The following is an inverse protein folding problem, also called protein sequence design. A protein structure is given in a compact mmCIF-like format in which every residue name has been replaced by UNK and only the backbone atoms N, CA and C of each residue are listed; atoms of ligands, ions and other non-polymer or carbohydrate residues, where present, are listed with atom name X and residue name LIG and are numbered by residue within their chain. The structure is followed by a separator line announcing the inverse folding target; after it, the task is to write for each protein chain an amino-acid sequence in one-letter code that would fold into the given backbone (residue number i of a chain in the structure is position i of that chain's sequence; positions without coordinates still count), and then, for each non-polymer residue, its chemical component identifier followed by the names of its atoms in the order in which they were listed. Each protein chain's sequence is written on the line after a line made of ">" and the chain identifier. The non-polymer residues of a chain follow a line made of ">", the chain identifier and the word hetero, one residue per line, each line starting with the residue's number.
data_IF_224290572502
#
_entry.id   IF_224290572502
#
_cell.length_a   1.000
_cell.length_b   1.000
_cell.length_c   1.000
_cell.angle_alpha   90.00
_cell.angle_beta   90.00
_cell.angle_gamma   90.00
#
_symmetry.space_group_name_H-M   'P 1'
#
loop_
_entity.id
_entity.type
_entity.pdbx_description
1 polymer ?
#
# COMPACT_ATOMS: atom_id res chain seq x y z
N UNK A 1 -65.85 -36.21 -16.99
CA UNK A 1 -64.62 -34.87 -17.74
C UNK A 1 -64.04 -35.48 -16.54
N UNK A 2 -62.68 -35.88 -16.68
CA UNK A 2 -61.34 -35.58 -17.63
C UNK A 2 -61.03 -34.08 -18.00
N UNK A 3 -59.66 -33.47 -17.59
CA UNK A 3 -58.09 -34.71 -17.67
C UNK A 3 -57.44 -32.29 -17.25
N UNK A 4 -56.26 -33.10 -16.85
CA UNK A 4 -54.90 -32.21 -16.82
C UNK A 4 -55.03 -30.64 -17.29
N UNK A 5 -53.91 -30.30 -16.82
CA UNK A 5 -53.50 -28.78 -17.02
C UNK A 5 -52.52 -28.67 -18.23
N UNK A 6 -51.77 -27.81 -19.44
CA UNK A 6 -51.55 -26.58 -19.01
C UNK A 6 -51.55 -25.59 -19.62
N UNK A 7 -51.30 -24.17 -19.56
CA UNK A 7 -50.43 -23.21 -20.12
C UNK A 7 -50.66 -21.96 -19.61
N UNK A 8 -49.72 -21.05 -19.29
CA UNK A 8 -48.20 -20.05 -19.36
C UNK A 8 -49.08 -19.23 -19.74
N UNK A 9 -48.24 -18.31 -19.20
CA UNK A 9 -47.99 -16.42 -19.53
C UNK A 9 -49.60 -15.71 -19.19
N UNK A 10 -50.04 -15.37 -18.11
CA UNK A 10 -50.25 -14.04 -17.78
C UNK A 10 -50.76 -13.32 -16.47
N UNK A 11 -49.80 -12.54 -15.50
CA UNK A 11 -49.63 -11.39 -15.49
C UNK A 11 -49.01 -10.88 -13.99
N UNK A 12 -48.06 -10.61 -14.17
CA UNK A 12 -47.41 -9.51 -13.26
C UNK A 12 -47.95 -8.60 -12.43
N UNK A 13 -48.21 -9.20 -11.03
CA UNK A 13 -48.49 -7.83 -9.88
C UNK A 13 -47.23 -7.05 -9.42
N UNK A 14 -47.40 -6.20 -9.04
CA UNK A 14 -46.10 -5.17 -8.62
C UNK A 14 -46.63 -5.29 -7.30
N UNK A 15 -45.14 -6.13 -6.77
CA UNK A 15 -45.25 -6.53 -5.33
C UNK A 15 -43.85 -5.60 -4.63
N UNK A 16 -43.53 -4.53 -3.97
CA UNK A 16 -42.13 -4.04 -3.92
C UNK A 16 -41.18 -4.65 -2.48
N UNK A 17 -40.57 -5.10 -3.61
CA UNK A 17 -39.62 -5.72 -3.18
C UNK A 17 -38.51 -5.11 -3.69
N UNK A 18 -37.84 -3.69 -3.13
CA UNK A 18 -36.75 -3.73 -3.43
C UNK A 18 -35.57 -4.78 -3.07
N UNK A 19 -35.20 -5.67 -3.96
CA UNK A 19 -34.32 -6.35 -4.47
C UNK A 19 -33.45 -5.80 -3.97
N UNK A 20 -32.56 -5.70 -3.22
CA UNK A 20 -30.96 -5.10 -3.11
C UNK A 20 -30.31 -5.36 -3.99
N UNK A 21 -29.86 -4.90 -4.96
CA UNK A 21 -29.16 -4.79 -6.05
C UNK A 21 -27.78 -4.09 -5.60
N UNK A 22 -27.60 -5.18 -4.34
CA UNK A 22 -25.80 -4.94 -4.56
C UNK A 22 -25.35 -5.59 -5.65
N UNK A 23 -24.72 -4.73 -5.92
CA UNK A 23 -24.38 -4.98 -7.27
C UNK A 23 -22.99 -6.17 -7.01
N UNK A 24 -23.50 -7.30 -7.71
CA UNK A 24 -22.49 -8.39 -7.44
C UNK A 24 -21.58 -8.25 -8.21
N UNK A 25 -20.48 -8.42 -7.91
CA UNK A 25 -18.51 -7.96 -8.41
C UNK A 25 -18.52 -9.43 -9.04
N UNK A 26 -19.64 -10.16 -9.14
CA UNK A 26 -19.20 -11.38 -10.10
C UNK A 26 -19.22 -11.50 -11.75
N UNK A 27 -20.11 -10.14 -11.94
CA UNK A 27 -20.23 -9.54 -13.80
C UNK A 27 -18.80 -8.87 -13.79
N UNK A 28 -18.14 -8.61 -12.65
CA UNK A 28 -16.63 -7.38 -13.13
C UNK A 28 -15.34 -8.66 -13.43
N UNK A 29 -15.57 -9.76 -12.37
CA UNK A 29 -14.42 -10.60 -12.34
C UNK A 29 -14.94 -11.76 -13.14
N UNK A 30 -14.03 -12.38 -13.17
CA UNK A 30 -13.65 -13.79 -13.48
C UNK A 30 -13.53 -14.65 -12.37
N UNK A 31 -13.67 -16.05 -12.62
CA UNK A 31 -13.85 -17.03 -11.34
C UNK A 31 -12.28 -17.42 -10.75
N UNK A 32 -11.57 -16.99 -10.93
CA UNK A 32 -10.14 -16.81 -10.98
C UNK A 32 -10.30 -15.83 -9.66
N UNK A 33 -10.69 -14.87 -9.74
CA UNK A 33 -10.63 -13.19 -9.13
C UNK A 33 -11.18 -13.46 -8.16
N UNK A 34 -12.71 -13.82 -8.37
CA UNK A 34 -13.87 -14.35 -7.43
C UNK A 34 -13.25 -15.13 -6.18
N UNK A 35 -12.59 -16.43 -6.45
CA UNK A 35 -11.81 -17.20 -5.44
C UNK A 35 -10.88 -16.30 -5.28
N UNK A 36 -9.76 -15.90 -5.41
CA UNK A 36 -8.73 -14.88 -4.50
C UNK A 36 -9.31 -13.82 -3.80
N UNK A 37 -10.46 -13.58 -4.56
CA UNK A 37 -11.20 -12.28 -3.49
C UNK A 37 -11.66 -12.74 -2.30
N UNK A 38 -12.06 -14.29 -2.46
CA UNK A 38 -13.10 -14.99 -1.10
C UNK A 38 -11.82 -15.14 -0.68
N UNK A 39 -10.46 -15.82 -0.62
CA UNK A 39 -9.29 -16.76 0.09
C UNK A 39 -8.62 -14.81 0.97
N UNK A 40 -8.74 -13.84 0.21
CA UNK A 40 -8.22 -12.24 0.70
C UNK A 40 -9.31 -12.07 1.88
N UNK A 41 -10.38 -12.11 1.63
CA UNK A 41 -11.45 -12.07 2.81
C UNK A 41 -11.63 -12.36 3.60
N UNK A 42 -10.96 -14.42 3.55
CA UNK A 42 -10.95 -14.83 4.81
C UNK A 42 -9.65 -14.24 5.16
N UNK A 43 -8.50 -14.34 4.99
CA UNK A 43 -7.84 -14.21 5.43
C UNK A 43 -7.48 -13.00 6.41
N UNK A 44 -8.27 -11.96 5.93
CA UNK A 44 -8.35 -10.15 5.99
C UNK A 44 -9.43 -10.77 7.52
N UNK A 45 -10.38 -11.63 7.63
CA UNK A 45 -11.47 -11.47 8.87
C UNK A 45 -10.50 -12.54 9.75
N UNK A 46 -9.78 -13.22 9.42
CA UNK A 46 -8.99 -14.40 10.42
C UNK A 46 -8.10 -13.22 10.84
N UNK A 47 -7.25 -12.42 10.42
CA UNK A 47 -5.65 -12.13 10.85
C UNK A 47 -5.83 -10.63 11.16
N UNK A 48 -6.47 -9.74 10.43
CA UNK A 48 -6.96 -8.42 10.43
C UNK A 48 -7.89 -7.73 11.02
N UNK A 49 -8.96 -8.21 10.88
CA UNK A 49 -10.56 -7.79 11.83
C UNK A 49 -10.53 -7.57 12.72
N UNK A 50 -10.49 -8.78 13.82
CA UNK A 50 -10.36 -8.52 15.36
C UNK A 50 -8.92 -7.95 15.81
N UNK A 51 -8.16 -7.39 14.97
CA UNK A 51 -7.48 -6.23 15.61
C UNK A 51 -7.47 -5.01 15.34
N UNK A 52 -8.69 -4.99 14.43
CA UNK A 52 -8.58 -3.31 13.97
C UNK A 52 -9.23 -2.19 14.37
N UNK A 53 -10.02 -2.66 15.90
CA UNK A 53 -10.27 -1.39 17.05
C UNK A 53 -9.07 -1.19 18.15
N UNK A 54 -8.36 -2.14 18.06
CA UNK A 54 -7.14 -2.19 19.53
C UNK A 54 -6.13 -1.21 18.34
N UNK A 55 -6.01 -1.39 17.20
CA UNK A 55 -4.94 -0.62 15.86
C UNK A 55 -5.52 0.95 16.24
N UNK A 56 -6.58 0.72 16.34
CA UNK A 56 -7.37 2.11 15.87
C UNK A 56 -7.45 3.05 17.28
N UNK A 57 -7.39 2.24 18.32
CA UNK A 57 -7.17 2.70 19.71
C UNK A 57 -5.65 3.14 20.02
N UNK A 58 -5.15 1.99 19.83
CA UNK A 58 -3.90 2.67 20.40
C UNK A 58 -2.85 3.20 19.29
N UNK A 59 -3.64 3.58 18.25
CA UNK A 59 -2.75 4.42 17.13
C UNK A 59 -1.30 3.70 16.86
N UNK A 60 -1.45 2.41 17.02
CA UNK A 60 -0.19 1.43 16.75
C UNK A 60 -0.61 0.06 15.68
N UNK A 61 0.77 -0.08 14.62
CA UNK A 61 0.61 -1.08 14.53
C UNK A 61 0.53 -2.32 15.22
N UNK A 62 -0.22 -3.51 15.12
CA UNK A 62 -0.30 -4.85 15.96
C UNK A 62 0.93 -5.29 16.43
N UNK A 63 0.97 -5.34 17.98
CA UNK A 63 2.55 -5.28 18.58
C UNK A 63 2.50 -7.52 18.93
N UNK A 64 1.28 -7.84 18.81
CA UNK A 64 0.75 -9.16 19.46
C UNK A 64 1.14 -9.87 18.24
N UNK A 65 1.32 -10.27 16.86
CA UNK A 65 1.34 -10.51 15.55
C UNK A 65 1.80 -9.95 14.78
N UNK A 66 3.00 -10.41 13.49
CA UNK A 66 3.84 -9.65 12.50
C UNK A 66 2.85 -10.11 11.67
N UNK A 67 2.06 -8.70 11.15
CA UNK A 67 1.26 -9.15 10.33
C UNK A 67 1.82 -8.88 8.77
N UNK A 68 3.03 -8.13 9.00
CA UNK A 68 4.06 -7.80 7.27
C UNK A 68 4.15 -8.98 7.30
N UNK A 69 5.04 -10.07 7.82
CA UNK A 69 5.37 -11.19 7.59
C UNK A 69 3.72 -12.36 7.30
N UNK A 70 2.63 -12.09 8.15
CA UNK A 70 1.80 -12.95 7.50
C UNK A 70 1.08 -12.53 5.87
N UNK A 71 1.17 -11.35 5.71
CA UNK A 71 0.76 -11.10 4.50
C UNK A 71 1.97 -11.28 3.37
N UNK A 72 3.16 -11.24 3.92
CA UNK A 72 4.15 -12.12 3.11
C UNK A 72 4.11 -13.47 2.77
N UNK A 73 3.76 -14.12 3.49
CA UNK A 73 3.53 -15.71 3.39
C UNK A 73 2.11 -16.01 3.10
N UNK A 74 0.97 -15.07 3.00
CA UNK A 74 0.39 -15.23 2.36
C UNK A 74 0.36 -14.47 0.75
N UNK A 75 1.42 -14.01 0.18
CA UNK A 75 2.05 -13.37 -1.26
C UNK A 75 1.22 -12.08 -1.60
N UNK A 76 0.83 -11.25 -0.58
CA UNK A 76 -0.04 -10.07 -0.60
C UNK A 76 1.09 -9.03 -1.30
N UNK A 77 2.30 -8.83 -0.80
CA UNK A 77 3.21 -7.81 -1.02
C UNK A 77 3.47 -8.11 -2.31
N UNK A 78 3.68 -9.26 -2.62
CA UNK A 78 4.27 -9.66 -4.32
C UNK A 78 3.12 -9.46 -5.55
N UNK A 79 1.95 -9.54 -5.25
CA UNK A 79 0.96 -9.49 -6.40
C UNK A 79 1.51 -8.83 -7.46
N UNK A 80 1.70 -7.83 -7.91
CA UNK A 80 2.40 -6.83 -8.89
C UNK A 80 4.10 -7.02 -9.10
N UNK A 81 4.84 -8.03 -8.44
CA UNK A 81 6.38 -7.98 -8.46
C UNK A 81 6.22 -9.33 -9.34
N UNK A 82 7.82 -8.97 -9.97
CA UNK A 82 8.08 -10.17 -11.15
C UNK A 82 8.29 -11.57 -10.00
N UNK A 83 8.01 -12.44 -10.81
CA UNK A 83 8.61 -14.04 -10.05
C UNK A 83 9.77 -14.16 -9.53
N UNK A 84 10.86 -13.52 -10.67
CA UNK A 84 11.92 -13.67 -10.70
C UNK A 84 12.66 -12.81 -8.98
N UNK A 85 11.88 -12.44 -8.28
CA UNK A 85 12.28 -11.51 -7.50
C UNK A 85 11.56 -12.00 -6.05
N UNK A 86 10.40 -12.97 -6.61
CA UNK A 86 9.71 -13.37 -5.34
C UNK A 86 7.71 -12.94 -5.44
N UNK A 87 7.80 -12.44 -5.96
CA UNK A 87 6.32 -11.77 -6.50
C UNK A 87 5.70 -12.66 -7.05
N UNK A 88 4.51 -12.40 -7.94
CA UNK A 88 3.39 -13.27 -8.71
C UNK A 88 3.27 -13.00 -9.76
N UNK A 89 3.52 -11.71 -10.32
CA UNK A 89 2.98 -11.49 -11.46
C UNK A 89 1.73 -11.24 -12.10
N UNK A 90 0.62 -10.92 -10.92
CA UNK A 90 -0.88 -11.01 -11.44
C UNK A 90 -1.34 -9.73 -11.84
N UNK A 91 -0.35 -8.81 -11.20
CA UNK A 91 -0.97 -7.43 -11.85
C UNK A 91 -1.73 -6.61 -11.14
N UNK A 92 -2.63 -5.68 -11.61
CA UNK A 92 -3.14 -4.53 -10.44
C UNK A 92 -4.09 -4.69 -10.49
N UNK A 93 -5.20 -6.15 -10.89
CA UNK A 93 -6.35 -6.32 -10.82
C UNK A 93 -6.66 -7.30 -9.48
N UNK A 94 -5.47 -8.05 -8.99
CA UNK A 94 -5.83 -8.66 -7.89
C UNK A 94 -5.21 -8.01 -6.77
N UNK A 95 -3.97 -6.86 -7.54
CA UNK A 95 -3.90 -6.33 -6.46
C UNK A 95 -4.82 -5.27 -5.94
N UNK A 96 -5.70 -4.49 -6.90
CA UNK A 96 -6.82 -3.98 -6.40
C UNK A 96 -7.66 -4.79 -5.40
N UNK A 97 -8.40 -5.78 -5.86
CA UNK A 97 -9.44 -6.95 -4.79
C UNK A 97 -8.69 -6.77 -3.96
N UNK A 98 -7.10 -7.38 -3.78
CA UNK A 98 -6.81 -7.24 -2.16
C UNK A 98 -6.68 -5.99 -1.15
N UNK A 99 -6.40 -4.77 -1.86
CA UNK A 99 -6.52 -3.24 -1.29
C UNK A 99 -8.16 -3.19 -0.95
N UNK A 100 -9.31 -3.54 -1.58
CA UNK A 100 -10.68 -3.39 -1.18
C UNK A 100 -10.60 -4.27 0.27
N UNK A 101 -10.22 -5.66 0.02
CA UNK A 101 -10.82 -6.85 1.25
C UNK A 101 -9.92 -6.07 2.52
N UNK A 102 -8.56 -5.90 2.36
CA UNK A 102 -7.85 -5.65 3.09
C UNK A 102 -8.14 -4.31 4.19
N UNK A 103 -8.76 -3.39 3.32
CA UNK A 103 -9.54 -2.07 3.76
C UNK A 103 -10.69 -2.39 4.29
N UNK A 104 -11.43 -3.10 3.88
CA UNK A 104 -13.24 -3.64 4.62
C UNK A 104 -12.77 -4.01 5.97
N UNK A 105 -11.54 -4.94 6.49
CA UNK A 105 -11.19 -5.38 7.67
C UNK A 105 -10.85 -4.03 8.58
N UNK A 106 -9.11 -3.51 7.85
CA UNK A 106 -9.28 -2.30 8.93
C UNK A 106 -8.34 -1.37 8.22
N UNK A 107 -9.14 -0.18 8.00
CA UNK A 107 -8.79 0.58 6.91
C UNK A 107 -6.97 1.29 7.44
N UNK A 108 -6.85 1.37 8.61
CA UNK A 108 -5.60 1.74 8.73
C UNK A 108 -4.11 0.53 8.10
N UNK A 109 -4.16 -0.39 8.35
CA UNK A 109 -3.89 -1.60 7.75
C UNK A 109 -3.66 -1.54 6.08
N UNK A 110 -5.20 -1.36 5.70
CA UNK A 110 -5.24 -0.89 4.24
C UNK A 110 -3.95 0.05 3.78
N UNK A 111 -4.33 1.36 4.50
CA UNK A 111 -3.49 2.41 3.73
C UNK A 111 -1.62 2.07 3.80
N UNK A 112 -1.44 1.31 5.01
CA UNK A 112 -0.33 0.73 5.42
C UNK A 112 0.28 -0.29 4.61
N UNK A 113 -0.65 -1.08 3.90
CA UNK A 113 -0.17 -1.85 2.67
C UNK A 113 -0.11 -1.64 1.42
N UNK A 114 -0.86 -0.51 1.34
CA UNK A 114 -0.84 0.23 -0.04
C UNK A 114 0.30 0.98 0.08
N UNK A 115 0.64 1.39 1.04
CA UNK A 115 2.21 2.25 0.98
C UNK A 115 3.32 1.65 0.49
N UNK A 116 3.09 0.66 1.23
CA UNK A 116 4.23 -0.51 1.32
C UNK A 116 4.38 -0.82 -0.44
N UNK A 117 3.41 -1.75 -0.68
CA UNK A 117 3.01 -2.86 -2.02
C UNK A 117 3.27 -1.51 -3.15
N UNK A 118 2.42 -0.42 -3.26
CA UNK A 118 2.61 0.67 -4.54
C UNK A 118 3.23 1.42 -4.47
N UNK A 119 3.56 2.19 -3.35
CA UNK A 119 3.90 3.54 -3.37
C UNK A 119 5.31 2.78 -3.35
N UNK A 120 6.10 1.42 -2.60
CA UNK A 120 7.63 1.48 -2.49
C UNK A 120 8.06 0.42 -3.48
N UNK A 121 7.09 -0.80 -3.23
CA UNK A 121 7.78 -2.08 -4.17
C UNK A 121 7.25 -1.55 -5.43
N UNK A 122 6.53 -1.13 -6.05
CA UNK A 122 6.10 -1.20 -7.52
C UNK A 122 6.62 0.35 -7.85
N UNK A 123 7.47 1.21 -7.32
CA UNK A 123 8.62 1.82 -7.63
C UNK A 123 9.94 1.21 -7.97
N UNK A 124 10.48 0.17 -7.10
CA UNK A 124 11.31 -0.56 -7.02
C UNK A 124 11.58 -1.44 -8.67
N UNK A 125 10.34 -1.87 -8.62
CA UNK A 125 9.83 -3.16 -9.62
C UNK A 125 9.97 -2.00 -11.28
N UNK A 126 9.34 -0.82 -11.09
CA UNK A 126 9.57 -0.11 -12.49
C UNK A 126 10.36 0.51 -12.60
N UNK A 127 11.35 1.36 -11.76
CA UNK A 127 12.56 1.90 -11.87
C UNK A 127 13.74 2.04 -11.28
N UNK A 128 14.37 0.56 -10.65
CA UNK A 128 15.26 0.01 -9.84
C UNK A 128 15.91 -0.77 -11.15
N UNK A 129 17.64 -0.34 -10.92
CA UNK A 129 17.98 -1.15 -11.68
C UNK A 129 17.91 -3.10 -10.87
N UNK A 130 18.82 -3.36 -12.04
CA UNK A 130 18.69 -5.10 -11.75
C UNK A 130 19.09 -5.26 -10.14
N UNK A 131 20.42 -4.68 -9.61
CA UNK A 131 21.23 -4.94 -8.43
C UNK A 131 20.42 -4.46 -7.22
N UNK A 132 19.50 -3.26 -7.79
CA UNK A 132 18.80 -2.78 -6.43
C UNK A 132 17.24 -3.78 -6.37
N UNK A 133 17.00 -4.06 -7.48
CA UNK A 133 15.64 -5.12 -7.52
C UNK A 133 16.01 -6.15 -6.23
N UNK A 134 17.12 -6.65 -7.10
CA UNK A 134 17.63 -7.82 -6.51
C UNK A 134 17.73 -8.15 -4.61
N UNK A 135 18.38 -6.94 -4.53
CA UNK A 135 18.73 -6.25 -3.15
C UNK A 135 17.14 -6.27 -1.94
N UNK A 136 16.54 -5.22 -2.58
CA UNK A 136 15.64 -5.18 -1.66
C UNK A 136 13.99 -5.89 -2.08
N UNK A 137 13.82 -6.22 -3.11
CA UNK A 137 12.52 -6.64 -3.57
C UNK A 137 12.16 -7.91 -2.57
N UNK A 138 13.10 -8.93 -2.75
CA UNK A 138 12.98 -10.30 -1.68
C UNK A 138 12.44 -9.98 -0.07
N UNK A 139 13.33 -8.85 0.42
CA UNK A 139 12.85 -8.87 1.57
C UNK A 139 11.49 -7.86 1.65
N UNK A 140 11.21 -6.97 0.85
CA UNK A 140 9.62 -5.99 1.31
C UNK A 140 8.97 -7.22 0.70
N UNK A 141 8.89 -8.02 -0.16
CA UNK A 141 7.71 -9.03 -0.91
C UNK A 141 7.52 -10.34 0.46
N UNK A 142 8.44 -10.47 1.09
CA UNK A 142 8.60 -11.50 2.21
C UNK A 142 8.09 -11.08 3.42
N UNK A 143 8.28 -9.47 3.69
CA UNK A 143 7.54 -8.82 4.93
C UNK A 143 8.47 -9.03 5.46
N UNK A 144 9.78 -8.89 5.49
CA UNK A 144 10.89 -8.93 6.07
C UNK A 144 11.51 -7.12 6.51
N UNK A 145 11.53 -6.39 5.30
CA UNK A 145 11.55 -5.30 5.29
C UNK A 145 9.70 -4.45 5.05
N UNK A 146 9.60 -3.17 5.75
CA UNK A 146 8.29 -2.50 5.76
C UNK A 146 8.97 -1.21 4.42
N UNK A 147 7.96 -0.79 3.69
CA UNK A 147 8.38 0.10 2.80
C UNK A 147 7.31 1.58 2.99
N UNK A 148 8.52 2.89 2.48
CA UNK A 148 7.49 3.50 2.57
C UNK A 148 7.73 4.67 1.20
N UNK A 149 7.03 5.42 0.82
CA UNK A 149 7.55 6.56 0.23
C UNK A 149 7.52 8.15 0.96
N UNK A 150 8.15 9.02 0.79
CA UNK A 150 8.62 10.47 1.40
C UNK A 150 8.77 11.46 -0.13
N UNK A 151 8.00 12.08 -0.25
CA UNK A 151 7.50 13.31 -1.06
C UNK A 151 7.08 14.46 -0.82
N UNK A 152 5.87 14.24 -0.07
CA UNK A 152 5.22 15.80 0.52
C UNK A 152 6.39 16.60 1.50
N UNK A 153 5.94 17.53 1.68
CA UNK A 153 6.51 18.27 3.12
C UNK A 153 5.46 19.49 3.83
N UNK A 154 6.39 20.25 4.51
CA UNK A 154 5.44 21.04 5.11
C UNK A 154 4.94 21.96 4.43
N UNK A 155 6.05 22.69 3.78
CA UNK A 155 5.31 23.75 2.40
C UNK A 155 4.65 23.28 1.35
N UNK A 156 5.36 22.11 0.62
CA UNK A 156 4.74 21.06 -0.38
C UNK A 156 3.60 19.62 -0.32
N UNK A 157 2.74 20.00 -0.14
CA UNK A 157 1.73 19.27 -0.17
C UNK A 157 0.91 18.84 -1.99
N UNK A 158 -0.09 19.50 -1.98
CA UNK A 158 -0.87 19.44 -3.33
C UNK A 158 0.42 19.84 -4.61
N UNK A 159 1.04 20.83 -4.50
CA UNK A 159 2.24 21.51 -5.28
C UNK A 159 3.24 20.68 -4.71
N UNK A 160 3.61 19.44 -5.34
CA UNK A 160 4.96 18.65 -4.85
C UNK A 160 6.19 19.28 -5.55
N UNK A 161 6.15 19.61 -6.93
CA UNK A 161 7.26 20.15 -7.30
C UNK A 161 7.94 21.37 -7.07
N UNK A 162 7.36 21.98 -5.69
CA UNK A 162 7.63 22.80 -5.10
C UNK A 162 8.34 22.50 -4.26
N UNK A 163 8.64 21.35 -3.43
CA UNK A 163 9.55 20.14 -2.82
C UNK A 163 11.45 21.81 -2.72
N UNK A 164 11.59 21.27 -1.65
CA UNK A 164 12.73 22.22 -0.78
C UNK A 164 13.95 20.92 -0.22
N UNK A 165 13.63 20.13 -0.09
CA UNK A 165 14.46 19.36 0.23
C UNK A 165 15.74 18.58 -1.09
N UNK A 166 16.65 19.00 -0.67
CA UNK A 166 17.91 18.83 -2.15
C UNK A 166 18.62 17.53 -1.75
N UNK A 167 19.06 16.68 -2.98
CA UNK A 167 20.35 15.96 -2.91
C UNK A 167 21.42 16.62 -3.60
N UNK A 168 22.11 16.98 -3.14
CA UNK A 168 23.70 17.72 -3.10
C UNK A 168 24.21 16.50 -3.79
N UNK A 169 25.41 16.28 -5.14
CA UNK A 169 26.51 15.52 -5.53
C UNK A 169 27.85 15.47 -4.90
N UNK A 170 28.02 14.96 -4.04
CA UNK A 170 29.23 14.34 -3.47
C UNK A 170 30.19 13.94 -4.11
N UNK A 171 31.55 12.88 -3.57
CA UNK A 171 32.50 12.01 -4.12
C UNK A 171 31.18 10.73 -3.47
N UNK A 172 31.43 9.85 -4.46
CA UNK A 172 30.68 8.74 -4.27
C UNK A 172 29.11 8.39 -4.00
N UNK A 173 28.56 9.27 -4.05
CA UNK A 173 26.85 9.80 -4.02
C UNK A 173 26.46 11.38 -3.70
N UNK A 174 25.29 11.43 -2.97
CA UNK A 174 24.76 11.92 -2.82
C UNK A 174 24.25 12.42 -1.03
N UNK A 175 24.37 13.72 -1.06
CA UNK A 175 23.89 14.11 0.49
C UNK A 175 22.65 14.96 0.58
N UNK A 176 21.63 14.22 1.05
CA UNK A 176 20.44 14.37 1.02
C UNK A 176 19.66 15.15 2.27
N UNK A 177 19.51 16.74 2.35
CA UNK A 177 19.17 17.66 3.29
C UNK A 177 17.88 18.12 3.11
N UNK A 178 16.83 18.11 4.15
CA UNK A 178 15.31 18.20 3.97
C UNK A 178 14.65 17.41 4.86
N UNK A 179 13.51 18.03 4.81
CA UNK A 179 12.57 17.13 6.14
C UNK A 179 11.29 17.36 4.97
N UNK A 180 10.67 15.22 4.94
CA UNK A 180 9.84 15.25 4.77
C UNK A 180 8.43 14.99 5.47
N UNK A 181 7.34 14.88 4.97
CA UNK A 181 6.27 15.16 5.99
C UNK A 181 5.03 14.11 5.71
N UNK A 182 4.28 13.38 6.27
CA UNK A 182 3.10 12.70 6.32
C UNK A 182 3.93 11.14 5.44
N UNK A 183 5.07 11.09 6.01
CA UNK A 183 5.47 9.56 6.08
C UNK A 183 5.04 8.22 6.26
N UNK A 184 4.00 7.66 4.93
CA UNK A 184 3.15 6.24 6.14
C UNK A 184 4.32 5.45 6.25
N UNK A 185 4.17 4.37 6.88
CA UNK A 185 4.97 3.07 7.62
C UNK A 185 6.29 4.42 7.80
N UNK A 186 6.65 5.48 8.28
CA UNK A 186 8.47 6.21 8.04
C UNK A 186 9.32 5.67 8.96
N UNK A 187 8.85 4.92 10.66
CA UNK A 187 9.56 4.95 11.43
C UNK A 187 10.01 2.80 11.62
N UNK A 188 8.05 2.33 10.86
CA UNK A 188 8.77 1.08 10.69
C UNK A 188 9.61 0.72 9.25
N UNK A 189 9.54 1.41 8.87
CA UNK A 189 10.04 1.22 7.38
C UNK A 189 11.58 0.60 7.18
N UNK A 190 12.10 0.27 6.73
CA UNK A 190 13.75 -0.76 6.56
C UNK A 190 14.19 0.53 5.35
N UNK A 191 13.09 0.31 4.37
CA UNK A 191 13.62 0.87 2.71
C UNK A 191 12.48 2.09 2.74
N UNK A 192 12.99 2.97 2.07
CA UNK A 192 12.25 4.42 1.70
C UNK A 192 12.97 4.82 0.48
N UNK A 193 11.55 5.36 -0.58
CA UNK A 193 11.74 6.17 -2.00
C UNK A 193 11.48 7.22 -1.39
N UNK A 194 12.58 8.12 -1.82
CA UNK A 194 12.44 9.89 -1.05
C UNK A 194 12.97 10.57 -2.40
N UNK A 195 12.12 11.28 -2.81
CA UNK A 195 12.45 12.38 -3.73
C UNK A 195 12.80 13.72 -3.30
N UNK A 196 13.92 14.10 -3.46
CA UNK A 196 14.19 15.37 -3.50
C UNK A 196 15.02 16.43 -4.70
N UNK A 197 14.68 17.08 -4.64
CA UNK A 197 16.08 18.09 -6.06
C UNK A 197 17.42 17.90 -5.78
N UNK A 198 17.80 18.05 -7.36
CA UNK A 198 19.04 17.43 -7.75
C UNK A 198 19.40 18.58 -8.85
N UNK A 199 18.83 19.89 -8.98
CA UNK A 199 18.75 20.23 -9.78
C UNK A 199 17.48 21.28 -9.76
N UNK A 200 18.01 23.31 -8.72
CA UNK A 200 16.76 23.70 -8.54
C UNK A 200 15.87 24.50 -9.57
N UNK A 201 16.73 24.45 -10.67
CA UNK A 201 16.09 25.46 -12.08
C UNK A 201 15.82 24.82 -12.74
N UNK A 202 15.88 23.45 -12.62
CA UNK A 202 15.43 22.55 -14.06
C UNK A 202 13.59 21.81 -13.63
N UNK A 203 12.85 22.87 -12.27
CA UNK A 203 11.78 22.76 -11.84
C UNK A 203 11.24 21.25 -11.65
N UNK A 204 10.63 20.87 -12.31
CA UNK A 204 10.13 18.84 -12.15
C UNK A 204 11.07 18.27 -12.55
N UNK A 205 11.76 18.84 -13.78
CA UNK A 205 12.91 17.69 -14.44
C UNK A 205 13.85 17.52 -13.81
N UNK A 206 13.89 18.52 -12.27
CA UNK A 206 15.40 18.36 -11.33
C UNK A 206 14.96 17.84 -10.12
N UNK A 207 13.86 16.90 -9.82
CA UNK A 207 13.34 16.24 -8.83
C UNK A 207 13.88 14.37 -9.27
N UNK A 208 14.60 13.58 -8.35
CA UNK A 208 15.51 12.60 -8.45
C UNK A 208 14.89 11.85 -7.45
N UNK A 209 14.45 10.11 -7.08
CA UNK A 209 13.90 9.56 -6.55
C UNK A 209 15.28 9.15 -6.12
N UNK A 210 15.35 8.34 -4.71
CA UNK A 210 16.52 7.85 -3.92
C UNK A 210 16.09 6.91 -3.27
N UNK A 211 16.78 6.02 -2.86
CA UNK A 211 16.77 4.62 -1.83
C UNK A 211 17.10 4.95 -0.70
N UNK A 212 16.45 5.13 0.22
CA UNK A 212 17.10 5.47 1.47
C UNK A 212 16.88 4.53 2.57
N UNK A 213 18.03 3.76 3.31
CA UNK A 213 17.77 2.56 4.68
C UNK A 213 17.68 3.27 6.03
N UNK A 214 16.76 2.52 6.47
CA UNK A 214 16.76 2.98 7.84
C UNK A 214 18.07 2.51 8.54
N UNK A 215 18.89 3.89 9.06
CA UNK A 215 19.95 3.54 10.29
C UNK A 215 21.41 4.38 8.77
N UNK A 216 21.10 4.40 8.01
CA UNK A 216 22.06 5.64 7.18
C UNK A 216 22.28 6.63 8.14
N UNK A 217 23.43 7.11 8.39
CA UNK A 217 24.01 7.79 9.07
C UNK A 217 23.03 9.57 8.66
N UNK A 218 22.80 10.35 9.69
CA UNK A 218 21.59 11.46 8.95
C UNK A 218 20.43 11.45 9.01
N UNK A 219 20.04 10.10 8.54
CA UNK A 219 18.16 9.57 8.64
C UNK A 219 17.70 9.65 10.07
N UNK A 220 16.65 10.25 10.00
CA UNK A 220 15.88 10.52 11.43
C UNK A 220 14.26 10.63 11.45
N UNK A 221 13.14 9.97 12.04
CA UNK A 221 11.78 9.83 12.00
C UNK A 221 11.45 10.83 13.57
N UNK A 222 10.53 11.83 13.11
CA UNK A 222 10.19 12.73 13.80
C UNK A 222 9.26 12.07 14.84
N UNK A 223 8.70 12.66 15.61
CA UNK A 223 7.46 12.40 16.82
C UNK A 223 6.46 11.37 15.66
N UNK A 224 5.42 10.43 16.38
CA UNK A 224 4.27 10.48 15.81
C UNK A 224 3.12 10.98 15.88
N UNK A 225 2.36 11.42 14.56
CA UNK A 225 1.42 11.81 13.94
C UNK A 225 -0.08 11.14 14.78
N UNK A 226 -0.44 12.05 15.83
CA UNK A 226 -1.97 11.91 16.37
C UNK A 226 -3.24 12.04 15.18
N UNK A 227 -3.51 11.44 14.59
CA UNK A 227 -4.52 11.35 13.54
C UNK A 227 -5.61 10.89 13.94
N UNK A 228 -6.50 11.60 13.23
CA UNK A 228 -8.41 11.60 13.12
C UNK A 228 -8.91 10.20 13.11
N UNK A 229 -7.97 9.64 12.06
CA UNK A 229 -8.70 8.20 11.31
C UNK A 229 -7.24 7.90 10.94
N UNK A 230 -7.29 6.34 9.91
CA UNK A 230 -6.13 5.66 9.66
C UNK A 230 -4.90 5.41 10.62
N UNK A 231 -5.56 5.40 12.33
CA UNK A 231 -4.71 5.14 13.31
C UNK A 231 -3.94 3.92 13.32
N UNK A 232 -3.13 3.92 13.66
CA UNK A 232 -2.12 2.32 13.07
C UNK A 232 -1.33 2.52 12.27
N UNK A 233 -2.06 3.18 11.16
CA UNK A 233 -0.58 3.80 9.88
C UNK A 233 0.33 4.25 10.76
N UNK A 234 1.57 3.99 10.79
CA UNK A 234 2.57 4.58 11.55
C UNK A 234 2.77 6.29 10.57
N UNK A 235 2.32 7.58 10.53
CA UNK A 235 2.83 8.37 9.76
C UNK A 235 3.60 9.38 10.62
N UNK A 236 4.64 10.03 9.83
CA UNK A 236 5.64 10.42 10.62
C UNK A 236 6.36 11.77 9.61
N UNK A 237 7.25 12.72 10.52
CA UNK A 237 7.77 13.24 9.24
C UNK A 237 9.44 12.70 9.33
N UNK A 238 10.21 12.87 8.56
CA UNK A 238 11.32 11.93 8.16
C UNK A 238 12.03 13.23 7.58
N UNK A 239 13.29 13.24 8.42
CA UNK A 239 14.59 14.19 8.46
C UNK A 239 15.85 13.37 7.30
N UNK A 240 16.25 14.13 6.39
CA UNK A 240 17.21 13.51 5.89
C UNK A 240 18.46 14.72 6.04
N UNK A 241 19.28 14.10 6.94
CA UNK A 241 20.76 15.15 7.01
C UNK A 241 21.95 14.59 7.01
N UNK A 242 22.32 14.10 5.80
CA UNK A 242 23.42 13.45 5.29
C UNK A 242 24.24 13.79 4.46
#
# INVERSE_FOLDING_TARGET
>A
MQRWLPALLRRAAPGGGAARLFASSSLLFDDTQEQFKESVRKFAQENIAPRAAAIDASNHFPRDVDLWRLMGDFNLHGLTAPEEYGGMGLGYMYHCISMEEITRASGAVGLSYGAHSNLCINQLVRHGSPEQRLKYLPKLISGEHIGALAMSEPNSGSDVVSMKCKAEKVDGGYVLNGNKMWCTNGPSAQTLVVYAKTDLAAGSKGITAFIIEKGMPGFSTAQKLDKLGMRGSDTYDVSTCS
#
